data_IF_162242963651
#
_entry.id   IF_162242963651
#
_cell.length_a   1.000
_cell.length_b   1.000
_cell.length_c   1.000
_cell.angle_alpha   90.00
_cell.angle_beta   90.00
_cell.angle_gamma   90.00
#
_symmetry.space_group_name_H-M   'P 1'
#
loop_
_entity.id
_entity.type
_entity.pdbx_description
1 polymer ?
#
# COMPACT_ATOMS: atom_id res chain seq x y z
N UNK A 1 10.49 -8.13 9.81
CA UNK A 1 12.42 -7.39 10.54
C UNK A 1 12.38 -8.34 11.97
N UNK A 2 13.19 -9.51 12.09
CA UNK A 2 13.56 -9.94 12.94
C UNK A 2 13.63 -9.70 14.10
N UNK A 3 13.28 -9.76 15.38
CA UNK A 3 13.63 -8.93 16.67
C UNK A 3 15.31 -9.07 16.84
N UNK A 4 15.59 -7.42 17.05
CA UNK A 4 16.86 -7.62 17.06
C UNK A 4 17.31 -8.44 18.77
N UNK A 5 18.66 -9.02 19.04
CA UNK A 5 18.95 -9.60 19.90
C UNK A 5 19.82 -8.49 21.14
N UNK A 6 19.48 -8.52 22.27
CA UNK A 6 19.60 -7.21 23.19
C UNK A 6 20.60 -8.05 24.42
N UNK A 7 21.66 -7.58 25.07
CA UNK A 7 22.44 -7.59 25.99
C UNK A 7 22.44 -9.26 25.87
N UNK A 8 22.16 -10.56 26.87
CA UNK A 8 22.76 -11.25 27.29
C UNK A 8 22.34 -12.08 25.94
N UNK A 9 21.49 -12.01 24.70
CA UNK A 9 21.10 -12.56 23.90
C UNK A 9 22.35 -12.50 23.10
N UNK A 10 22.94 -11.67 23.34
CA UNK A 10 24.31 -11.26 21.94
C UNK A 10 25.40 -12.40 22.46
N UNK A 11 25.66 -14.04 21.93
CA UNK A 11 26.71 -14.81 21.69
C UNK A 11 27.86 -14.59 21.45
N UNK A 12 28.56 -13.74 20.57
CA UNK A 12 29.81 -13.19 19.79
C UNK A 12 30.57 -12.81 20.90
N UNK A 13 31.48 -13.07 20.93
CA UNK A 13 33.10 -12.94 21.82
C UNK A 13 33.09 -11.21 21.38
N UNK A 14 33.08 -10.99 20.13
CA UNK A 14 33.61 -9.37 19.86
C UNK A 14 32.43 -8.68 19.05
N UNK A 15 32.44 -7.64 19.24
CA UNK A 15 31.48 -6.83 18.46
C UNK A 15 31.80 -5.30 18.07
N UNK A 16 31.06 -4.97 17.16
CA UNK A 16 31.87 -3.36 16.87
C UNK A 16 30.76 -2.35 17.37
N UNK A 17 31.26 -1.62 18.63
CA UNK A 17 30.33 -1.14 19.12
C UNK A 17 30.36 0.34 19.18
N UNK A 18 28.82 0.78 19.26
CA UNK A 18 28.46 1.87 18.91
C UNK A 18 27.59 2.93 20.27
N UNK A 19 28.51 4.25 20.33
CA UNK A 19 27.61 4.69 21.87
C UNK A 19 26.43 5.18 21.80
N UNK A 20 25.93 5.46 22.97
CA UNK A 20 24.44 6.25 22.93
C UNK A 20 23.91 7.01 21.63
N UNK A 21 25.08 8.25 21.66
CA UNK A 21 25.55 9.42 21.03
C UNK A 21 26.03 9.11 19.50
N UNK A 22 25.72 7.90 19.23
CA UNK A 22 26.39 7.94 17.85
C UNK A 22 28.01 7.67 17.64
N UNK A 23 28.64 7.98 18.51
CA UNK A 23 29.95 7.75 18.36
C UNK A 23 30.65 6.27 18.21
N UNK A 24 31.35 6.19 17.32
CA UNK A 24 32.39 4.81 17.32
C UNK A 24 33.25 4.62 18.37
N UNK A 25 33.14 3.58 19.15
CA UNK A 25 34.12 3.26 19.90
C UNK A 25 34.79 2.08 19.07
N UNK A 26 34.42 1.42 18.42
CA UNK A 26 35.53 0.51 17.44
C UNK A 26 34.99 -0.70 17.43
N UNK A 27 35.59 -2.23 17.56
CA UNK A 27 35.76 -3.49 17.89
C UNK A 27 36.14 -3.39 19.32
N UNK A 28 35.38 -4.17 20.51
CA UNK A 28 35.53 -4.55 22.05
C UNK A 28 35.10 -5.78 22.10
N UNK A 29 35.61 -6.22 23.08
CA UNK A 29 34.99 -7.47 23.88
C UNK A 29 33.45 -7.30 24.00
N UNK A 30 32.30 -8.29 23.76
CA UNK A 30 30.87 -8.32 24.39
C UNK A 30 30.91 -7.63 25.86
N UNK A 31 31.63 -8.26 26.69
CA UNK A 31 31.25 -7.86 28.50
C UNK A 31 31.87 -6.49 28.18
N UNK A 32 32.94 -5.80 27.39
CA UNK A 32 32.87 -4.34 27.71
C UNK A 32 32.25 -3.63 27.06
N UNK A 33 31.33 -3.97 26.08
CA UNK A 33 30.04 -3.62 25.51
C UNK A 33 28.96 -3.77 27.25
N UNK A 34 28.74 -5.06 27.19
CA UNK A 34 27.46 -4.97 28.40
C UNK A 34 27.74 -3.85 29.32
N UNK A 35 28.93 -3.89 29.75
CA UNK A 35 29.46 -2.92 31.20
C UNK A 35 29.30 -1.42 30.45
N UNK A 36 29.51 -1.28 29.48
CA UNK A 36 29.12 0.53 28.93
C UNK A 36 27.64 0.46 28.99
N UNK A 37 26.91 -0.52 28.61
CA UNK A 37 25.54 -0.16 28.09
C UNK A 37 25.03 -0.17 29.37
N UNK A 38 25.79 -0.80 30.70
CA UNK A 38 25.11 -0.38 32.04
C UNK A 38 25.46 0.79 32.66
N UNK A 39 26.88 0.98 32.53
CA UNK A 39 26.89 2.24 32.99
C UNK A 39 26.52 2.88 32.67
N UNK A 40 25.48 3.46 31.19
CA UNK A 40 24.92 4.37 30.73
C UNK A 40 23.21 4.27 31.47
N UNK A 41 22.80 3.22 31.84
CA UNK A 41 21.79 2.80 31.99
C UNK A 41 20.89 2.42 30.81
N UNK A 42 21.60 2.21 30.01
CA UNK A 42 20.87 1.61 28.54
C UNK A 42 21.30 -0.04 27.84
N UNK A 43 20.23 -0.04 26.96
CA UNK A 43 20.88 -1.87 26.74
C UNK A 43 21.12 -1.21 25.29
N UNK A 44 22.50 -3.08 25.02
CA UNK A 44 23.10 -3.63 24.10
C UNK A 44 22.14 -3.78 23.11
N UNK A 45 22.30 -3.30 22.25
CA UNK A 45 20.83 -3.29 20.72
C UNK A 45 22.15 -4.36 19.51
N UNK A 46 21.92 -5.38 19.08
CA UNK A 46 22.68 -5.93 17.65
C UNK A 46 21.74 -5.26 16.75
N UNK A 47 22.28 -4.16 16.14
CA UNK A 47 21.93 -3.53 14.87
C UNK A 47 21.84 -4.59 13.26
N UNK A 48 23.14 -4.63 13.41
CA UNK A 48 23.49 -5.58 12.42
C UNK A 48 24.24 -7.13 12.54
N UNK A 49 23.69 -7.81 12.59
CA UNK A 49 23.90 -9.26 12.80
C UNK A 49 24.70 -10.31 12.01
N UNK A 50 24.94 -9.39 10.39
CA UNK A 50 25.27 -9.66 9.00
C UNK A 50 26.74 -9.33 9.48
N UNK A 51 27.22 -8.41 9.81
CA UNK A 51 28.62 -7.58 10.07
C UNK A 51 29.71 -8.66 10.16
N UNK A 52 30.97 -8.97 9.83
CA UNK A 52 31.81 -9.08 10.68
C UNK A 52 32.86 -7.97 11.13
N UNK A 53 33.33 -7.92 12.32
CA UNK A 53 32.28 -8.01 13.77
C UNK A 53 30.66 -7.74 13.74
N UNK A 54 29.53 -7.90 14.35
CA UNK A 54 28.47 -7.68 14.31
C UNK A 54 28.31 -6.26 15.06
N UNK A 55 27.69 -5.42 14.95
CA UNK A 55 27.64 -4.06 15.07
C UNK A 55 26.23 -3.96 16.09
N UNK A 56 26.81 -3.46 17.27
CA UNK A 56 26.33 -3.64 18.15
C UNK A 56 25.77 -1.88 18.84
N UNK A 57 24.40 -1.38 19.39
CA UNK A 57 24.83 -0.26 19.27
C UNK A 57 24.10 -0.33 20.77
N UNK A 58 24.61 1.12 21.49
CA UNK A 58 24.15 1.36 22.68
C UNK A 58 22.49 2.20 22.94
N UNK A 59 21.73 1.84 23.13
CA UNK A 59 20.55 2.61 23.23
C UNK A 59 19.21 1.78 23.78
N UNK A 60 18.03 2.74 24.06
CA UNK A 60 16.68 2.14 24.66
C UNK A 60 16.03 1.51 23.63
N UNK A 61 16.19 0.36 24.40
CA UNK A 61 15.45 -0.99 23.46
C UNK A 61 14.09 -0.50 23.27
N UNK A 62 13.23 -0.33 24.61
CA UNK A 62 11.74 0.14 24.28
C UNK A 62 11.50 1.37 23.47
N UNK A 63 12.15 2.31 23.55
CA UNK A 63 11.59 3.14 22.85
C UNK A 63 12.20 3.51 21.17
N UNK A 64 13.18 2.53 20.79
CA UNK A 64 13.31 1.83 19.25
C UNK A 64 12.33 0.77 18.72
N UNK A 65 12.09 0.02 19.87
CA UNK A 65 10.87 -0.93 19.71
C UNK A 65 9.29 0.39 19.50
N UNK A 66 8.73 1.03 20.34
CA UNK A 66 8.25 2.24 20.07
C UNK A 66 8.15 2.79 18.29
N UNK A 67 8.98 3.74 18.15
CA UNK A 67 9.57 3.99 16.85
C UNK A 67 9.14 2.89 15.99
N UNK A 68 9.95 2.08 15.95
CA UNK A 68 9.99 0.74 15.11
C UNK A 68 8.36 0.88 14.75
N UNK A 69 8.03 0.60 15.56
CA UNK A 69 6.27 0.15 15.73
C UNK A 69 5.57 1.04 15.08
N UNK A 70 5.90 2.52 15.34
CA UNK A 70 5.20 3.59 14.65
C UNK A 70 5.35 3.72 13.47
N UNK A 71 6.92 3.38 13.07
CA UNK A 71 6.99 3.87 11.31
C UNK A 71 6.45 2.85 10.48
N UNK A 72 6.23 1.20 11.49
CA UNK A 72 5.66 0.52 10.38
C UNK A 72 4.21 0.14 10.55
N UNK A 73 3.83 1.12 11.51
CA UNK A 73 2.16 1.04 11.26
C UNK A 73 1.99 2.94 10.54
N UNK A 74 2.42 3.42 10.48
CA UNK A 74 2.73 4.67 9.54
C UNK A 74 2.90 4.03 7.85
N UNK A 75 3.73 3.66 7.74
CA UNK A 75 4.19 2.59 6.67
C UNK A 75 2.84 2.08 6.21
N UNK A 76 2.36 0.91 6.80
CA UNK A 76 0.99 0.46 6.50
C UNK A 76 0.26 1.27 6.41
N UNK A 77 -0.61 2.06 7.08
CA UNK A 77 -1.40 2.90 6.85
C UNK A 77 -1.50 3.97 5.39
N UNK A 78 -0.03 4.36 5.16
CA UNK A 78 0.35 5.09 3.96
C UNK A 78 0.63 4.25 2.95
N UNK A 79 1.09 2.84 3.14
CA UNK A 79 0.71 1.97 1.75
C UNK A 79 -0.45 1.91 1.76
N UNK A 80 -0.77 2.44 -0.02
CA UNK A 80 -2.61 2.90 -0.06
C UNK A 80 -2.51 1.09 -0.60
N UNK A 81 -3.24 0.45 0.06
CA UNK A 81 -3.88 -1.17 -0.12
C UNK A 81 -4.60 -0.73 -1.71
N UNK A 82 -3.76 -1.38 -3.14
CA UNK A 82 -4.92 -1.11 -4.06
C UNK A 82 -5.93 -2.31 -3.71
N UNK A 83 -7.30 -1.72 -3.61
CA UNK A 83 -8.58 -3.25 -3.04
C UNK A 83 -9.15 -3.74 -4.86
N UNK A 84 -8.95 -4.91 -5.55
CA UNK A 84 -9.85 -5.08 -6.10
C UNK A 84 -11.37 -4.90 -5.80
N UNK A 85 -12.29 -3.83 -7.07
CA UNK A 85 -13.48 -3.70 -6.93
C UNK A 85 -14.67 -4.38 -8.00
N UNK A 86 -15.39 -5.44 -7.93
CA UNK A 86 -16.10 -6.06 -8.41
C UNK A 86 -17.21 -5.33 -9.51
N UNK A 87 -17.32 -5.54 -10.78
CA UNK A 87 -18.49 -4.72 -11.07
C UNK A 87 -18.90 -5.76 -12.38
N UNK A 88 -20.31 -6.34 -11.81
CA UNK A 88 -20.93 -7.04 -12.62
C UNK A 88 -22.28 -6.70 -13.28
N UNK A 89 -21.75 -7.17 -14.61
CA UNK A 89 -22.95 -7.68 -16.01
C UNK A 89 -23.60 -8.25 -16.28
N UNK A 90 -24.89 -8.23 -17.21
CA UNK A 90 -25.41 -8.81 -17.31
C UNK A 90 -25.00 -8.99 -18.91
N UNK A 91 -25.39 -10.25 -19.71
CA UNK A 91 -25.22 -10.09 -21.01
C UNK A 91 -26.36 -9.11 -21.78
N UNK A 92 -27.42 -9.01 -21.47
CA UNK A 92 -28.35 -8.23 -22.25
C UNK A 92 -28.39 -7.18 -21.05
N UNK A 93 -27.84 -6.11 -20.82
CA UNK A 93 -27.61 -5.00 -19.85
C UNK A 93 -28.15 -3.92 -20.96
N UNK A 94 -29.22 -2.75 -20.24
CA UNK A 94 -29.63 -1.81 -20.26
C UNK A 94 -28.90 -0.56 -20.94
N UNK A 95 -29.19 0.24 -21.71
CA UNK A 95 -27.55 1.10 -21.72
C UNK A 95 -27.37 2.29 -20.37
N UNK A 96 -28.98 2.03 -19.49
CA UNK A 96 -29.20 3.23 -18.60
C UNK A 96 -28.24 2.19 -17.40
N UNK A 97 -28.35 1.37 -17.37
CA UNK A 97 -27.68 0.10 -16.30
C UNK A 97 -26.04 0.47 -16.93
N UNK A 98 -26.08 0.26 -18.12
CA UNK A 98 -24.12 0.05 -18.64
C UNK A 98 -23.50 1.14 -18.24
N UNK A 99 -24.56 2.71 -18.72
CA UNK A 99 -23.42 4.16 -18.07
C UNK A 99 -23.18 4.06 -16.24
N UNK A 100 -24.50 3.48 -15.51
CA UNK A 100 -24.39 3.71 -14.46
C UNK A 100 -23.08 2.52 -14.02
N UNK A 101 -22.55 1.65 -14.65
CA UNK A 101 -21.48 0.44 -13.96
C UNK A 101 -20.58 1.37 -14.91
N UNK A 102 -20.08 1.95 -15.83
CA UNK A 102 -18.93 2.57 -16.29
C UNK A 102 -18.77 3.64 -15.96
N UNK A 103 -19.24 4.75 -14.71
CA UNK A 103 -19.40 5.93 -13.96
C UNK A 103 -18.80 4.97 -12.88
N UNK A 104 -19.08 4.03 -12.40
CA UNK A 104 -19.24 3.48 -10.75
C UNK A 104 -17.49 3.24 -11.22
N UNK A 105 -16.83 2.40 -12.50
CA UNK A 105 -15.80 1.96 -12.63
C UNK A 105 -14.46 2.87 -12.86
N UNK A 106 -15.21 3.76 -13.20
CA UNK A 106 -14.34 5.15 -13.60
C UNK A 106 -13.68 5.70 -12.17
N UNK A 107 -14.76 5.51 -11.29
CA UNK A 107 -14.48 6.30 -9.64
C UNK A 107 -13.49 5.46 -9.46
N UNK A 108 -13.61 4.20 -9.47
CA UNK A 108 -12.41 3.03 -8.75
C UNK A 108 -11.45 3.39 -9.71
N UNK A 109 -11.27 2.91 -10.68
CA UNK A 109 -9.81 3.64 -11.11
C UNK A 109 -9.35 4.75 -10.90
N UNK A 110 -10.02 6.08 -10.83
CA UNK A 110 -9.60 7.21 -10.47
C UNK A 110 -8.86 6.95 -8.93
N UNK A 111 -9.77 6.49 -8.21
CA UNK A 111 -9.80 6.57 -7.16
C UNK A 111 -8.07 5.74 -6.98
N UNK A 112 -7.65 4.89 -7.63
CA UNK A 112 -6.33 3.95 -7.99
C UNK A 112 -6.85 2.24 -7.65
N UNK A 113 -7.83 2.36 -7.50
CA UNK A 113 -8.36 0.79 -7.21
C UNK A 113 -8.77 -0.01 -8.81
N UNK A 114 -8.01 -1.29 -8.81
CA UNK A 114 -8.31 -2.58 -9.90
C UNK A 114 -9.62 -2.35 -9.94
N UNK A 115 -10.35 -2.98 -11.09
CA UNK A 115 -11.67 -3.27 -11.34
C UNK A 115 -11.92 -4.35 -12.02
N UNK A 116 -11.99 -5.58 -11.42
CA UNK A 116 -12.35 -6.92 -12.08
C UNK A 116 -14.08 -6.64 -12.81
N UNK A 117 -14.23 -6.40 -13.78
CA UNK A 117 -15.05 -6.90 -14.31
C UNK A 117 -15.97 -7.78 -14.82
N UNK A 118 -16.57 -8.62 -14.45
CA UNK A 118 -17.74 -9.97 -14.12
C UNK A 118 -18.90 -9.91 -14.72
N UNK A 119 -18.52 -10.94 -16.29
CA UNK A 119 -20.03 -11.30 -16.55
C UNK A 119 -20.60 -12.76 -16.34
N UNK A 120 -21.55 -12.74 -15.84
CA UNK A 120 -22.27 -13.88 -15.07
C UNK A 120 -23.19 -14.70 -16.32
N UNK A 121 -22.64 -15.61 -16.69
CA UNK A 121 -23.40 -16.67 -18.11
C UNK A 121 -24.78 -17.39 -17.38
N UNK A 122 -26.02 -17.00 -17.74
CA UNK A 122 -26.69 -18.10 -17.63
C UNK A 122 -27.58 -19.43 -18.66
N UNK A 123 -27.18 -20.45 -18.31
CA UNK A 123 -28.26 -21.42 -18.71
C UNK A 123 -27.54 -21.38 -20.35
N UNK A 124 -28.14 -21.41 -21.05
CA UNK A 124 -28.23 -21.48 -22.67
C UNK A 124 -26.68 -20.41 -23.18
N UNK A 125 -26.74 -18.98 -22.24
CA UNK A 125 -25.70 -18.08 -22.57
C UNK A 125 -24.54 -18.68 -22.60
N UNK A 126 -23.76 -19.70 -21.80
CA UNK A 126 -22.52 -20.18 -22.28
C UNK A 126 -22.15 -21.14 -23.30
N UNK A 127 -23.17 -21.07 -24.39
CA UNK A 127 -22.85 -21.24 -25.82
C UNK A 127 -22.34 -20.10 -26.35
N UNK A 128 -22.54 -18.76 -26.10
CA UNK A 128 -22.02 -17.47 -26.92
C UNK A 128 -21.43 -16.41 -26.07
N UNK A 129 -20.12 -16.74 -26.10
CA UNK A 129 -19.14 -16.48 -25.00
C UNK A 129 -18.88 -14.94 -25.78
N UNK A 130 -18.76 -14.98 -27.16
CA UNK A 130 -18.28 -14.14 -28.36
C UNK A 130 -19.01 -12.79 -27.88
N UNK A 131 -20.35 -12.92 -27.24
CA UNK A 131 -21.33 -11.57 -27.15
C UNK A 131 -20.57 -11.13 -25.73
N UNK A 132 -20.28 -11.77 -24.61
CA UNK A 132 -19.66 -11.47 -23.78
C UNK A 132 -18.21 -10.95 -23.95
N UNK A 133 -17.40 -11.69 -24.48
CA UNK A 133 -16.19 -10.81 -25.01
C UNK A 133 -16.16 -9.29 -25.93
N UNK A 134 -17.35 -8.85 -26.53
CA UNK A 134 -17.71 -7.82 -27.01
C UNK A 134 -18.26 -6.80 -26.49
N UNK A 135 -18.74 -7.35 -25.20
CA UNK A 135 -19.65 -6.59 -24.07
C UNK A 135 -18.02 -6.04 -23.12
N UNK A 136 -17.03 -6.70 -23.16
CA UNK A 136 -16.11 -6.35 -22.14
C UNK A 136 -14.53 -5.58 -22.84
N UNK A 137 -15.16 -6.01 -24.54
CA UNK A 137 -14.26 -5.13 -24.72
C UNK A 137 -14.28 -3.45 -25.61
N UNK A 138 -15.95 -3.28 -25.44
CA UNK A 138 -16.08 -1.90 -25.12
C UNK A 138 -16.15 -1.40 -24.22
N UNK A 139 -16.50 -1.94 -23.25
CA UNK A 139 -16.22 -1.16 -21.58
C UNK A 139 -14.75 -1.59 -21.41
N UNK A 140 -13.40 -1.85 -21.86
CA UNK A 140 -12.62 -1.37 -21.89
C UNK A 140 -12.04 -0.28 -22.71
N UNK A 141 -12.71 0.03 -23.71
CA UNK A 141 -12.30 1.09 -24.82
C UNK A 141 -12.90 2.29 -23.90
N UNK A 142 -14.54 2.10 -23.53
CA UNK A 142 -14.88 3.22 -22.72
C UNK A 142 -14.26 3.83 -21.62
N UNK A 143 -13.34 2.82 -20.61
CA UNK A 143 -13.05 3.44 -19.59
C UNK A 143 -11.14 3.29 -20.00
N UNK A 144 -10.98 2.96 -21.22
CA UNK A 144 -8.92 3.51 -21.51
C UNK A 144 -8.50 4.54 -21.03
N UNK A 145 -9.30 5.60 -20.87
CA UNK A 145 -8.84 7.04 -20.65
C UNK A 145 -8.44 6.95 -18.57
N UNK A 146 -8.96 6.07 -18.09
CA UNK A 146 -8.56 5.86 -16.55
C UNK A 146 -7.90 4.67 -16.38
N UNK A 147 -7.46 4.06 -17.23
CA UNK A 147 -7.10 2.63 -16.87
C UNK A 147 -6.59 1.63 -18.11
N UNK A 148 -5.79 0.66 -17.73
CA UNK A 148 -5.15 -0.62 -18.57
C UNK A 148 -5.62 -1.54 -18.41
N UNK A 149 -6.03 -2.65 -19.63
CA UNK A 149 -6.68 -4.16 -19.45
C UNK A 149 -5.27 -4.54 -18.81
N UNK A 150 -5.50 -5.07 -17.80
CA UNK A 150 -4.45 -6.20 -16.85
C UNK A 150 -4.43 -7.81 -17.68
N UNK A 151 -5.82 -7.65 -17.61
CA UNK A 151 -6.48 -9.44 -17.79
C UNK A 151 -7.31 -9.19 -19.05
N UNK A 152 -6.78 -9.68 -20.17
CA UNK A 152 -7.92 -9.53 -21.26
C UNK A 152 -9.41 -10.42 -20.70
N UNK A 153 -10.39 -10.61 -21.34
CA UNK A 153 -11.71 -11.76 -21.39
C UNK A 153 -11.15 -12.78 -21.26
N UNK A 154 -11.06 -13.81 -19.91
CA UNK A 154 -10.79 -15.09 -19.81
C UNK A 154 -12.29 -15.75 -19.11
N UNK A 155 -12.61 -16.38 -19.69
CA UNK A 155 -14.00 -17.69 -19.39
C UNK A 155 -13.33 -18.55 -17.57
N UNK A 156 -13.98 -17.78 -16.86
CA UNK A 156 -13.93 -18.50 -15.24
C UNK A 156 -15.21 -19.58 -15.37
N UNK A 157 -15.06 -20.88 -15.48
CA UNK A 157 -16.22 -21.67 -15.25
C UNK A 157 -17.73 -20.77 -16.24
N UNK A 158 -18.61 -20.28 -14.90
CA UNK A 158 -20.14 -20.22 -15.75
C UNK A 158 -19.63 -18.29 -15.75
N UNK A 159 -18.49 -17.72 -15.45
CA UNK A 159 -18.19 -16.11 -15.35
C UNK A 159 -17.42 -15.74 -16.61
N UNK A 160 -17.32 -14.51 -17.16
CA UNK A 160 -16.10 -14.04 -17.84
C UNK A 160 -15.49 -12.96 -17.21
N UNK A 161 -14.19 -12.99 -16.74
CA UNK A 161 -14.03 -12.05 -16.34
C UNK A 161 -12.30 -11.26 -16.81
N UNK A 162 -12.56 -9.79 -16.91
CA UNK A 162 -11.37 -8.95 -16.98
C UNK A 162 -11.36 -8.28 -16.14
N UNK A 163 -9.89 -7.67 -15.80
CA UNK A 163 -9.19 -6.87 -14.85
C UNK A 163 -8.17 -5.42 -15.28
N UNK A 164 -9.21 -4.65 -15.05
CA UNK A 164 -8.72 -3.27 -15.44
C UNK A 164 -7.70 -2.84 -14.30
N UNK A 165 -6.83 -2.48 -14.29
CA UNK A 165 -5.66 -1.37 -13.83
C UNK A 165 -5.72 0.11 -13.69
N UNK A 166 -5.77 0.72 -13.30
CA UNK A 166 -5.94 2.47 -12.84
C UNK A 166 -4.48 2.47 -13.79
N UNK A 167 -4.26 3.58 -14.38
CA UNK A 167 -3.15 4.25 -14.94
C UNK A 167 -2.12 5.52 -13.73
N UNK A 168 -3.15 5.55 -12.80
CA UNK A 168 -2.84 6.30 -11.96
C UNK A 168 -2.25 5.23 -10.35
N UNK A 169 -1.36 5.61 -9.90
CA UNK A 169 -0.89 4.91 -8.90
C UNK A 169 -1.93 5.25 -7.82
N UNK A 170 -2.26 4.49 -6.64
CA UNK A 170 -3.38 4.83 -5.81
C UNK A 170 -2.58 5.86 -4.86
N UNK A 171 -1.36 6.13 -4.82
CA UNK A 171 -0.45 7.56 -3.66
C UNK A 171 -0.88 8.65 -4.40
N UNK A 172 -1.15 8.56 -5.94
CA UNK A 172 -1.18 9.98 -6.62
C UNK A 172 -2.47 10.45 -6.76
N UNK A 173 -3.32 9.14 -6.58
CA UNK A 173 -5.19 9.55 -7.00
C UNK A 173 -5.41 10.40 -5.66
N UNK A 174 -4.89 9.68 -4.34
CA UNK A 174 -4.91 10.23 -2.41
C UNK A 174 -4.39 11.76 -2.77
N UNK A 175 -3.43 11.50 -3.10
CA UNK A 175 -3.17 13.41 -3.04
C UNK A 175 -3.59 13.96 -4.31
N UNK A 176 -3.92 13.62 -5.43
CA UNK A 176 -4.74 14.42 -6.19
C UNK A 176 -6.19 14.85 -5.43
N UNK A 177 -7.04 13.68 -4.93
CA UNK A 177 -8.16 13.95 -4.22
C UNK A 177 -8.35 14.81 -3.01
N UNK A 178 -7.01 14.92 -2.37
CA UNK A 178 -6.67 16.09 -1.23
C UNK A 178 -6.97 17.22 -1.29
N UNK A 179 -6.14 17.44 -2.93
CA UNK A 179 -5.43 18.75 -3.27
C UNK A 179 -6.88 19.20 -3.61
N UNK A 180 -7.95 18.61 -4.46
CA UNK A 180 -9.13 18.84 -4.66
C UNK A 180 -10.05 19.49 -3.56
N UNK A 181 -10.13 18.37 -2.56
CA UNK A 181 -10.94 18.96 -1.68
C UNK A 181 -10.33 20.22 -0.79
N UNK A 182 -9.02 19.97 -0.33
CA UNK A 182 -8.68 21.06 -0.10
C UNK A 182 -8.56 22.46 -0.34
N UNK A 183 -8.12 22.28 -1.91
CA UNK A 183 -8.60 24.01 -3.06
C UNK A 183 -10.43 23.86 -2.76
N UNK A 184 -11.47 23.23 -2.43
CA UNK A 184 -12.89 23.14 -2.91
C UNK A 184 -13.30 23.89 -1.41
N UNK A 185 -11.99 23.55 -0.63
CA UNK A 185 -12.67 24.19 1.38
C UNK A 185 -12.12 25.11 1.36
N UNK A 186 -11.20 25.95 0.85
CA UNK A 186 -10.62 27.00 0.66
C UNK A 186 -10.99 27.99 -0.22
N UNK A 187 -11.85 27.15 -1.35
CA UNK A 187 -12.95 28.75 -2.21
C UNK A 187 -14.24 28.91 -1.79
N UNK A 188 -14.65 27.51 -0.98
CA UNK A 188 -16.17 27.72 0.04
C UNK A 188 -16.08 28.51 1.06
N UNK A 189 -14.78 28.62 1.65
CA UNK A 189 -14.81 29.55 2.89
C UNK A 189 -13.89 30.87 2.66
N UNK A 190 -13.77 31.47 1.21
CA UNK A 190 -13.20 32.56 0.63
C UNK A 190 -14.81 32.60 0.46
N UNK A 191 -15.57 32.12 -0.42
CA UNK A 191 -16.74 32.44 -0.64
C UNK A 191 -17.98 32.77 0.15
N UNK A 192 -17.65 32.34 1.56
CA UNK A 192 -18.56 32.85 2.95
C UNK A 192 -17.82 34.11 3.59
N UNK A 193 -16.75 34.22 3.40
CA UNK A 193 -15.94 35.35 4.06
C UNK A 193 -16.43 37.11 2.83
N UNK A 194 -16.68 36.31 1.91
CA UNK A 194 -16.69 37.63 0.58
C UNK A 194 -19.08 37.82 0.61
N UNK A 195 -19.29 36.80 1.10
CA UNK A 195 -20.97 36.95 1.54
C UNK A 195 -21.61 37.79 2.24
N UNK A 196 -20.55 37.71 3.58
CA UNK A 196 -20.73 38.33 4.84
C UNK A 196 -19.87 39.79 4.85
N UNK A 197 -19.83 39.91 4.10
CA UNK A 197 -18.72 41.77 4.14
C UNK A 197 -19.76 42.70 3.08
#
# INVERSE_FOLDING_TARGET
MSDPRTNDRIRVPEVRLVGPAGEQVGVVSIDVALRLAQEADLDLVEVAPNSKPPVAKIMDYGKFKYEAAQKAKEARRNQANTILKEVRFRLKIDKHDYETKRKRAEGFLQDGDKVKAMILFRGREQSRPDQGVRLLKMFAEDVAEFGSVESTPTIDGRNMVMVIGPHKNKSEAKAEANAKRDATKASAREAREENNA
#
